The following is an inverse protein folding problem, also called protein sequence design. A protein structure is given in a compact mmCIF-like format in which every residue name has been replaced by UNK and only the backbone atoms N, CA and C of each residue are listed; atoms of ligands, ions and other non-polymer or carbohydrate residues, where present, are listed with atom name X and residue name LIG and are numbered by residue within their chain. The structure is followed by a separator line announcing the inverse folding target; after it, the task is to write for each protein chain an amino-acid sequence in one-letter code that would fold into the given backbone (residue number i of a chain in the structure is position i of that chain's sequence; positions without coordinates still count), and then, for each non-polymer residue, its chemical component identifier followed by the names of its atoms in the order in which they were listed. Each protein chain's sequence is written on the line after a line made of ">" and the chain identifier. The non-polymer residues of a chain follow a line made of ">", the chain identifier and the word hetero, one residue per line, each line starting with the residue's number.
data_IF_012682172434
#
_entry.id   IF_012682172434
#
_cell.length_a   1.000
_cell.length_b   1.000
_cell.length_c   1.000
_cell.angle_alpha   90.00
_cell.angle_beta   90.00
_cell.angle_gamma   90.00
#
_symmetry.space_group_name_H-M   'P 1'
#
loop_
_entity.id
_entity.type
_entity.pdbx_description
1 polymer ?
#
# COMPACT_ATOMS: atom_id res chain seq x y z
N UNK A 1 -10.24 1.45 -19.39
CA UNK A 1 -8.91 2.01 -19.90
C UNK A 1 -8.45 0.85 -20.94
N UNK A 2 -7.61 1.56 -22.10
CA UNK A 2 -7.25 0.50 -22.95
C UNK A 2 -5.72 0.43 -23.29
N UNK A 3 -4.79 -0.06 -22.90
CA UNK A 3 -2.90 0.17 -22.75
C UNK A 3 -2.77 -0.52 -23.99
N UNK A 4 -3.56 -0.77 -25.17
CA UNK A 4 -2.21 -0.38 -26.16
C UNK A 4 -3.03 -2.64 -26.18
N UNK A 5 -2.02 -2.89 -27.91
CA UNK A 5 -2.73 -4.57 -28.33
C UNK A 5 -1.89 -5.32 -27.59
N UNK A 6 -0.86 -4.86 -27.04
CA UNK A 6 0.05 -5.65 -26.58
C UNK A 6 -0.56 -6.16 -25.38
N UNK A 7 -0.32 -7.65 -25.12
CA UNK A 7 -0.61 -8.94 -24.19
C UNK A 7 -0.15 -8.09 -22.33
N UNK A 8 1.13 -7.89 -22.66
CA UNK A 8 1.78 -7.25 -21.13
C UNK A 8 1.31 -6.09 -20.78
N UNK A 9 0.67 -5.69 -21.31
CA UNK A 9 0.49 -3.86 -20.84
C UNK A 9 -0.71 -4.12 -19.69
N UNK A 10 -0.93 -5.07 -19.36
CA UNK A 10 -2.06 -5.55 -18.05
C UNK A 10 -1.25 -5.83 -17.33
N UNK A 11 -0.68 -6.50 -17.53
CA UNK A 11 0.60 -7.09 -16.15
C UNK A 11 1.30 -6.04 -15.77
N UNK A 12 1.97 -5.66 -16.57
CA UNK A 12 3.01 -3.75 -16.53
C UNK A 12 2.01 -2.86 -15.76
N UNK A 13 0.26 -2.90 -15.79
CA UNK A 13 -0.15 -1.81 -15.21
C UNK A 13 -0.90 -2.67 -14.03
N UNK A 14 -0.98 -3.59 -13.55
CA UNK A 14 -1.07 -4.27 -12.29
C UNK A 14 0.05 -4.12 -11.38
N UNK A 15 1.52 -3.96 -12.04
CA UNK A 15 2.54 -4.09 -10.92
C UNK A 15 2.89 -2.89 -10.61
N UNK A 16 2.21 -1.40 -11.24
CA UNK A 16 2.47 0.00 -11.15
C UNK A 16 1.49 0.11 -10.57
N UNK A 17 0.20 -0.46 -10.20
CA UNK A 17 -0.59 -0.09 -9.10
C UNK A 17 -0.23 -0.83 -7.72
N UNK A 18 0.40 -2.27 -8.04
CA UNK A 18 0.60 -2.92 -6.34
C UNK A 18 2.25 -2.24 -5.85
N UNK A 19 2.96 -1.26 -6.91
CA UNK A 19 4.03 -0.61 -6.60
C UNK A 19 3.52 0.39 -5.73
N UNK A 20 2.79 1.29 -6.15
CA UNK A 20 2.26 2.48 -5.79
C UNK A 20 1.21 2.24 -4.03
N UNK A 21 0.62 0.93 -4.34
CA UNK A 21 -0.18 0.64 -3.07
C UNK A 21 1.23 0.28 -1.89
N UNK A 22 2.11 -0.45 -2.42
CA UNK A 22 3.43 -0.65 -1.66
C UNK A 22 4.04 0.75 -0.92
N UNK A 23 4.28 1.87 -1.71
CA UNK A 23 5.06 2.55 -1.45
C UNK A 23 4.62 3.71 -0.74
N UNK A 24 2.50 3.69 -0.62
CA UNK A 24 1.87 4.21 0.35
C UNK A 24 1.80 3.53 1.66
N UNK A 25 2.16 2.63 1.71
CA UNK A 25 2.68 1.76 3.18
C UNK A 25 3.17 2.26 3.67
N UNK A 26 4.54 2.18 2.99
CA UNK A 26 5.70 2.59 3.48
C UNK A 26 5.99 3.96 4.22
N UNK A 27 4.81 5.04 3.13
CA UNK A 27 5.34 6.20 3.58
C UNK A 27 4.38 6.85 4.60
N UNK A 28 3.48 6.09 4.80
CA UNK A 28 2.56 6.18 6.17
C UNK A 28 3.14 5.98 7.14
N UNK A 29 3.96 4.11 7.18
CA UNK A 29 4.85 4.12 8.36
C UNK A 29 6.23 4.90 8.75
N UNK A 30 6.43 5.49 7.77
CA UNK A 30 7.54 6.92 7.66
C UNK A 30 7.41 7.68 8.19
N UNK A 31 5.85 8.20 8.17
CA UNK A 31 5.12 9.44 8.65
C UNK A 31 4.70 9.20 9.90
N UNK A 32 3.96 8.34 10.25
CA UNK A 32 3.46 7.93 11.63
C UNK A 32 4.35 7.50 12.72
N UNK A 33 5.83 7.11 12.00
CA UNK A 33 7.15 6.92 12.83
C UNK A 33 8.03 8.33 13.43
N UNK A 34 7.49 9.16 12.57
CA UNK A 34 8.19 10.76 12.44
C UNK A 34 7.17 11.42 13.65
N UNK A 35 6.00 10.93 13.22
CA UNK A 35 4.92 11.48 14.32
C UNK A 35 4.87 11.55 15.75
N UNK A 36 4.87 9.64 15.91
CA UNK A 36 5.35 9.37 17.00
C UNK A 36 6.79 9.87 17.58
N UNK A 37 7.38 9.24 17.36
CA UNK A 37 8.95 10.26 17.84
C UNK A 37 9.07 11.75 17.77
N UNK A 38 8.01 12.39 17.28
CA UNK A 38 7.88 13.85 17.56
C UNK A 38 6.59 14.34 18.79
N UNK A 39 6.39 12.89 19.60
CA UNK A 39 5.16 13.13 20.76
C UNK A 39 3.77 13.10 20.03
N UNK A 40 3.60 13.47 18.67
CA UNK A 40 2.25 13.13 18.13
C UNK A 40 1.38 11.72 18.79
N UNK A 41 -0.01 11.82 18.88
CA UNK A 41 -0.85 10.72 18.42
C UNK A 41 -0.63 10.16 17.09
N UNK A 42 -0.40 9.55 16.39
CA UNK A 42 -0.08 8.17 14.96
C UNK A 42 -1.72 8.72 14.65
N UNK A 43 -2.77 8.30 15.45
CA UNK A 43 -3.93 7.93 14.77
C UNK A 43 -4.23 9.30 14.49
N UNK A 44 -4.24 10.51 15.05
CA UNK A 44 -4.66 11.68 14.95
C UNK A 44 -4.39 12.53 14.05
N UNK A 45 -2.72 12.05 13.47
CA UNK A 45 -2.23 12.91 12.48
C UNK A 45 -3.14 11.88 11.28
N UNK A 46 -2.99 10.67 11.62
CA UNK A 46 -3.74 9.57 10.31
C UNK A 46 -4.87 10.11 9.96
N UNK A 47 -5.64 10.28 11.19
CA UNK A 47 -7.26 10.52 10.63
C UNK A 47 -7.35 12.43 10.04
N UNK A 48 -6.26 13.45 10.54
CA UNK A 48 -6.47 14.39 9.89
C UNK A 48 -5.97 13.87 8.67
N UNK A 49 -4.46 13.78 8.31
CA UNK A 49 -4.73 13.50 6.80
C UNK A 49 -5.36 12.71 5.60
N UNK A 50 -5.90 11.95 6.49
CA UNK A 50 -7.23 10.93 5.26
C UNK A 50 -8.31 12.11 5.47
N UNK A 51 -8.97 13.09 6.28
CA UNK A 51 -9.58 14.01 6.46
C UNK A 51 -9.19 14.81 5.50
N UNK A 52 -8.55 15.12 4.49
CA UNK A 52 -7.82 15.97 3.59
C UNK A 52 -6.89 15.99 2.69
N UNK A 53 -5.97 16.14 2.73
CA UNK A 53 -5.05 15.83 1.87
C UNK A 53 -5.15 14.22 0.86
N UNK A 54 -4.83 13.00 2.12
CA UNK A 54 -4.85 11.81 1.35
C UNK A 54 -6.14 11.28 1.72
N UNK A 55 -7.06 11.69 1.43
CA UNK A 55 -9.21 11.16 1.15
C UNK A 55 -8.77 10.38 0.05
N UNK A 56 -8.48 9.40 0.35
CA UNK A 56 -8.66 8.22 -0.56
C UNK A 56 -8.76 6.49 -0.22
N UNK A 57 -9.23 5.82 -0.85
CA UNK A 57 -9.68 4.49 -0.63
C UNK A 57 -8.25 3.36 0.08
N UNK A 58 -6.72 4.05 -0.50
CA UNK A 58 -5.49 3.40 0.05
C UNK A 58 -5.20 3.37 0.98
N UNK A 59 -4.97 5.12 1.42
CA UNK A 59 -4.60 5.47 2.61
C UNK A 59 -5.48 5.58 3.39
N UNK A 60 -6.73 5.69 3.63
CA UNK A 60 -7.93 5.39 4.38
C UNK A 60 -7.77 3.75 4.53
N UNK A 61 -7.81 2.84 4.25
CA UNK A 61 -7.76 1.96 4.25
C UNK A 61 -6.08 1.28 4.95
N UNK A 62 -4.91 1.22 4.30
CA UNK A 62 -3.86 1.61 5.09
C UNK A 62 -3.42 2.21 5.95
N UNK A 63 -3.57 3.32 5.53
CA UNK A 63 -2.98 4.40 6.37
C UNK A 63 -3.75 4.17 7.96
N UNK A 64 -4.73 3.87 8.05
CA UNK A 64 -5.13 3.70 9.64
C UNK A 64 -4.71 2.48 10.23
N UNK A 65 -4.52 1.25 9.28
CA UNK A 65 -4.06 0.24 10.29
C UNK A 65 -2.14 0.24 10.53
N UNK A 66 -1.63 1.00 9.85
CA UNK A 66 -0.15 1.69 10.01
C UNK A 66 -0.76 2.13 11.30
N UNK A 67 -1.40 3.38 11.21
CA UNK A 67 -1.37 4.06 12.36
C UNK A 67 -1.72 3.24 13.91
N UNK A 68 -2.68 2.07 13.36
CA UNK A 68 -2.87 1.30 14.64
C UNK A 68 -2.02 -0.26 15.08
N UNK A 69 -1.28 -0.30 13.90
CA UNK A 69 -0.14 -1.57 14.05
C UNK A 69 -0.93 -2.54 13.89
N UNK A 70 -1.90 -2.45 12.92
CA UNK A 70 -3.22 -3.57 12.64
C UNK A 70 -2.66 -4.56 11.91
N UNK A 71 -1.49 -4.60 11.73
CA UNK A 71 -1.14 -6.31 10.46
C UNK A 71 -1.63 -7.15 10.24
N UNK A 72 -2.32 -7.86 11.53
CA UNK A 72 -2.72 -9.05 11.54
C UNK A 72 -4.00 -9.05 10.37
N UNK A 73 -4.27 -10.18 9.68
CA UNK A 73 -5.66 -10.07 9.04
C UNK A 73 -6.41 -10.02 10.09
N UNK A 74 -7.71 -9.71 9.57
CA UNK A 74 -8.87 -9.85 10.45
C UNK A 74 -9.30 -11.64 10.26
N UNK A 75 -8.76 -12.52 10.99
CA UNK A 75 -9.37 -13.91 10.98
C UNK A 75 -11.22 -14.09 10.90
N UNK A 76 -12.27 -14.00 10.04
CA UNK A 76 -13.64 -14.50 10.43
C UNK A 76 -13.80 -15.50 9.35
N UNK A 77 -14.72 -16.32 10.15
CA UNK A 77 -15.27 -17.67 9.07
C UNK A 77 -15.50 -17.56 7.88
N UNK A 78 -15.86 -15.67 7.57
CA UNK A 78 -16.19 -15.24 6.21
C UNK A 78 -15.07 -14.76 5.41
N UNK A 79 -14.17 -14.68 6.01
CA UNK A 79 -13.22 -13.32 5.08
C UNK A 79 -11.74 -14.57 5.62
N UNK A 80 -11.73 -15.10 4.15
CA UNK A 80 -9.97 -15.47 4.17
C UNK A 80 -8.77 -14.59 4.11
N UNK A 81 -7.66 -15.47 4.26
CA UNK A 81 -6.46 -14.47 4.88
C UNK A 81 -6.59 -13.54 3.97
N UNK A 82 -5.99 -12.12 4.19
CA UNK A 82 -5.94 -11.50 3.59
C UNK A 82 -4.89 -11.29 2.74
N UNK A 83 -4.52 -10.24 2.02
CA UNK A 83 -3.27 -10.61 1.03
C UNK A 83 -2.17 -10.57 1.85
N UNK A 84 -1.49 -11.56 1.68
CA UNK A 84 0.01 -12.05 2.57
C UNK A 84 1.26 -11.45 2.43
N UNK A 85 2.15 -11.06 3.32
CA UNK A 85 3.13 -10.12 2.72
C UNK A 85 3.75 -11.00 1.67
N UNK A 86 4.56 -12.48 1.91
CA UNK A 86 5.20 -12.68 1.15
C UNK A 86 4.31 -13.02 -0.50
N UNK A 87 3.23 -12.59 -0.77
CA UNK A 87 2.42 -12.35 -1.99
C UNK A 87 3.17 -11.22 -2.41
N UNK A 88 3.05 -9.75 -1.56
CA UNK A 88 3.41 -8.47 -1.63
C UNK A 88 4.94 -8.27 -2.17
N UNK A 89 5.72 -9.55 -1.34
CA UNK A 89 7.37 -9.53 -1.87
C UNK A 89 7.16 -9.88 -3.41
N UNK A 90 6.90 -10.83 -3.89
CA UNK A 90 6.63 -11.22 -4.88
C UNK A 90 6.30 -10.29 -6.02
N UNK A 91 5.19 -9.44 -5.54
CA UNK A 91 4.66 -8.44 -6.91
C UNK A 91 5.84 -7.18 -6.91
N UNK A 92 6.79 -6.81 -6.34
CA UNK A 92 7.44 -5.93 -5.77
C UNK A 92 8.57 -6.69 -6.27
N UNK A 93 9.11 -8.06 -6.24
CA UNK A 93 10.18 -8.12 -7.04
C UNK A 93 9.95 -8.15 -9.02
N UNK A 94 8.91 -8.73 -8.72
CA UNK A 94 8.15 -8.73 -10.71
C UNK A 94 8.28 -7.20 -10.24
N UNK A 95 8.02 -6.18 -10.09
CA UNK A 95 8.09 -4.78 -11.06
C UNK A 95 9.43 -4.53 -10.76
N UNK A 96 10.22 -4.54 -10.05
CA UNK A 96 11.69 -4.35 -10.03
C UNK A 96 12.37 -5.17 -11.59
N UNK A 97 12.03 -6.12 -11.42
CA UNK A 97 12.46 -7.13 -12.63
C UNK A 97 12.21 -7.04 -14.24
N UNK A 98 10.53 -6.20 -14.44
CA UNK A 98 10.49 -5.49 -15.62
C UNK A 98 10.79 -3.98 -15.29
N UNK A 99 11.05 -2.85 -13.84
CA UNK A 99 12.06 -2.29 -14.50
C UNK A 99 13.85 -2.14 -14.91
N UNK A 100 14.21 -3.26 -14.45
CA UNK A 100 15.61 -3.49 -14.99
C UNK A 100 15.58 -3.91 -16.45
N UNK A 101 14.34 -4.89 -16.65
CA UNK A 101 14.12 -4.89 -18.22
C UNK A 101 13.92 -3.94 -19.56
N UNK A 102 13.87 -2.68 -18.70
CA UNK A 102 12.74 -1.36 -20.02
C UNK A 102 14.13 -0.83 -19.67
N UNK A 103 14.62 -0.14 -21.34
CA UNK A 103 15.84 1.20 -21.33
C UNK A 103 15.04 2.28 -21.09
#
# INVERSE_FOLDING_TARGET
>A
YRFGPDPGTGAVTKLCGNFMIASAIESCAEAMSLAEKSGLDRTAVMSMLNGTIFDCLIYRGYGERVAKREHVPRQSDLVGPGFQLDLGLKDITLALDVARKVK
#
